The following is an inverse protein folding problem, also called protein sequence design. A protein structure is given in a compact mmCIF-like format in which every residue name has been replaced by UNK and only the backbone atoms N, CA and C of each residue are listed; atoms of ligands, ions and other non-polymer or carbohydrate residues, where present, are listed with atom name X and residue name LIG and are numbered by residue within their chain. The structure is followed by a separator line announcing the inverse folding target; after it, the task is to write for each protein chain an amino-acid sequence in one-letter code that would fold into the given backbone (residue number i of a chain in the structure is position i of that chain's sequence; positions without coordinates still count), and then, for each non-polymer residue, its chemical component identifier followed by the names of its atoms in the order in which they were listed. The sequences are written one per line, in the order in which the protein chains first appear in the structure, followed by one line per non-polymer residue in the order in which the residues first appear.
data_IF_812019919998
#
_entry.id   IF_812019919998
#
_cell.length_a   1.000
_cell.length_b   1.000
_cell.length_c   1.000
_cell.angle_alpha   90.00
_cell.angle_beta   90.00
_cell.angle_gamma   90.00
#
_symmetry.space_group_name_H-M   'P 1'
#
loop_
_entity.id
_entity.type
_entity.pdbx_description
1 polymer ?
#
# COMPACT_ATOMS: atom_id res chain seq x y z
N UNK A 1 -17.48 -1.94 17.28
CA UNK A 1 -17.65 -2.56 16.26
C UNK A 1 -18.39 -2.08 14.96
N UNK A 2 -17.81 -1.45 13.72
CA UNK A 2 -18.38 -0.52 13.29
C UNK A 2 -19.98 -1.52 12.30
N UNK A 3 -21.08 -1.07 12.47
CA UNK A 3 -22.23 -1.90 11.99
C UNK A 3 -22.88 -1.76 11.30
N UNK A 4 -23.30 -0.16 10.40
CA UNK A 4 -23.58 0.42 9.76
C UNK A 4 -23.24 1.45 9.31
N UNK A 5 -23.82 2.27 7.86
CA UNK A 5 -23.51 3.51 7.73
C UNK A 5 -24.99 4.02 7.69
N UNK A 6 -24.76 5.42 8.18
CA UNK A 6 -26.41 6.30 8.02
C UNK A 6 -26.35 7.82 7.20
N UNK A 7 -27.14 8.09 6.08
CA UNK A 7 -27.26 9.17 5.67
C UNK A 7 -28.41 9.80 6.03
N UNK A 8 -29.02 10.91 6.33
CA UNK A 8 -30.18 11.69 6.50
C UNK A 8 -30.80 12.15 5.43
N UNK A 9 -31.83 11.63 4.98
CA UNK A 9 -32.64 12.30 4.20
C UNK A 9 -34.42 12.74 4.32
N UNK A 10 -34.37 13.14 5.15
CA UNK A 10 -35.50 13.94 5.55
C UNK A 10 -36.57 15.00 4.07
N UNK A 11 -35.96 15.60 3.36
CA UNK A 11 -36.14 16.20 2.27
C UNK A 11 -36.72 15.36 1.13
N UNK A 12 -35.75 14.20 1.60
CA UNK A 12 -36.55 13.09 0.04
C UNK A 12 -35.60 13.20 -1.36
N UNK A 13 -34.30 14.12 -1.04
CA UNK A 13 -33.12 14.76 -1.93
C UNK A 13 -32.77 13.16 -3.29
N UNK A 14 -32.75 11.79 -2.62
CA UNK A 14 -32.31 11.13 -3.18
C UNK A 14 -33.03 10.08 -3.80
N UNK A 15 -33.01 9.32 -4.89
CA UNK A 15 -33.47 8.09 -5.54
C UNK A 15 -32.84 7.04 -5.06
N UNK A 16 -31.38 7.07 -4.76
CA UNK A 16 -30.74 5.96 -4.67
C UNK A 16 -29.67 6.25 -4.02
N UNK A 17 -29.01 5.87 -2.85
CA UNK A 17 -27.75 5.78 -2.10
C UNK A 17 -27.11 4.53 -1.88
N UNK A 18 -25.56 4.97 -2.52
CA UNK A 18 -25.16 3.31 -2.25
C UNK A 18 -23.27 3.66 -2.03
N UNK A 19 -23.29 2.94 -1.40
CA UNK A 19 -21.61 3.32 -1.06
C UNK A 19 -20.13 2.42 -1.53
N UNK A 20 -19.54 3.60 -1.86
CA UNK A 20 -18.10 3.46 -2.28
C UNK A 20 -17.18 3.16 -1.70
N UNK A 21 -16.98 2.24 -1.53
CA UNK A 21 -15.30 1.77 -0.33
C UNK A 21 -14.85 0.80 -0.86
N UNK A 22 -13.53 0.30 -0.04
CA UNK A 22 -13.04 -1.15 -0.83
C UNK A 22 -13.50 -2.37 0.18
N UNK A 23 -14.59 -2.18 0.71
CA UNK A 23 -14.88 -3.24 1.48
C UNK A 23 -15.81 -4.49 0.68
N UNK A 24 -15.06 -5.21 0.60
CA UNK A 24 -16.20 -6.46 0.21
C UNK A 24 -17.44 -6.89 0.88
N UNK A 25 -18.36 -6.40 -0.15
CA UNK A 25 -19.71 -6.45 -0.08
C UNK A 25 -20.46 -7.23 -0.72
N UNK A 26 -21.63 -8.12 -0.26
CA UNK A 26 -22.18 -8.57 -1.30
C UNK A 26 -23.61 -7.57 -1.73
N UNK A 27 -24.03 -6.31 -1.13
CA UNK A 27 -24.84 -5.38 -1.34
C UNK A 27 -24.15 -4.06 -0.92
N UNK A 28 -24.16 -2.88 -1.77
CA UNK A 28 -23.57 -1.57 -1.32
C UNK A 28 -24.34 -0.82 -1.56
N UNK A 29 -25.38 -1.07 -1.68
CA UNK A 29 -26.93 -0.17 -1.99
C UNK A 29 -27.79 -0.33 -0.87
N UNK A 30 -28.01 1.32 -0.31
CA UNK A 30 -28.68 1.19 1.15
C UNK A 30 -30.31 1.42 1.09
N UNK A 31 -30.40 0.81 2.22
CA UNK A 31 -32.09 0.79 2.38
C UNK A 31 -32.78 1.75 2.86
N UNK A 32 -33.96 2.65 2.60
CA UNK A 32 -34.54 3.76 3.03
C UNK A 32 -35.09 3.05 4.52
N UNK A 33 -34.64 3.88 5.85
CA UNK A 33 -35.19 3.63 6.98
C UNK A 33 -35.15 5.26 7.95
N UNK A 34 -36.75 5.02 8.25
CA UNK A 34 -36.71 6.42 9.59
C UNK A 34 -36.20 7.98 8.64
N UNK A 35 -36.53 8.04 7.74
CA UNK A 35 -36.93 9.77 6.77
C UNK A 35 -34.87 9.56 6.28
N UNK A 36 -34.06 8.71 6.39
CA UNK A 36 -32.89 8.49 5.90
C UNK A 36 -32.39 6.78 5.29
N UNK A 37 -31.24 6.83 4.87
CA UNK A 37 -30.99 5.88 4.05
C UNK A 37 -29.49 4.93 5.18
N UNK A 38 -30.32 3.82 5.48
CA UNK A 38 -29.14 2.89 6.06
C UNK A 38 -28.38 1.97 5.27
N UNK A 39 -27.24 1.67 5.32
CA UNK A 39 -26.89 0.13 5.06
C UNK A 39 -25.71 -0.46 5.74
N UNK A 40 -26.63 -1.60 6.72
CA UNK A 40 -25.87 -2.34 7.51
C UNK A 40 -24.92 -2.96 6.72
N UNK A 41 -23.64 -3.23 8.15
CA UNK A 41 -22.31 -3.50 7.58
C UNK A 41 -22.03 -4.94 8.24
N UNK A 42 -21.46 -6.25 7.54
CA UNK A 42 -21.57 -7.32 8.19
C UNK A 42 -21.10 -7.81 9.49
N UNK A 43 -22.10 -8.08 10.35
CA UNK A 43 -21.54 -8.75 11.25
C UNK A 43 -20.18 -9.24 11.64
N UNK A 44 -19.21 -9.17 12.66
CA UNK A 44 -17.67 -9.29 13.20
C UNK A 44 -16.75 -8.81 12.03
N UNK A 45 -17.20 -8.51 11.10
CA UNK A 45 -15.67 -7.74 9.98
C UNK A 45 -14.89 -7.34 11.28
N UNK A 46 -13.67 -7.10 10.60
CA UNK A 46 -12.82 -6.90 11.37
C UNK A 46 -12.21 -5.90 10.91
N UNK A 47 -12.87 -4.68 11.40
CA UNK A 47 -12.45 -3.28 10.85
C UNK A 47 -12.22 -2.23 12.11
N UNK A 48 -10.98 -1.88 11.66
CA UNK A 48 -10.39 -0.60 12.84
C UNK A 48 -11.11 0.66 12.38
N UNK A 49 -11.39 0.72 11.51
CA UNK A 49 -11.78 1.73 10.25
C UNK A 49 -12.54 1.87 9.01
N UNK A 50 -13.21 2.29 8.41
CA UNK A 50 -13.78 2.14 6.65
C UNK A 50 -14.05 3.55 6.68
N UNK A 51 -13.28 3.82 5.14
CA UNK A 51 -13.28 4.88 4.62
C UNK A 51 -14.19 5.05 3.60
N UNK A 52 -14.96 5.55 3.42
CA UNK A 52 -16.27 5.50 2.23
C UNK A 52 -16.41 7.20 1.92
N UNK A 53 -17.11 6.83 0.78
CA UNK A 53 -17.68 7.75 0.00
C UNK A 53 -19.34 7.11 -0.36
N UNK A 54 -20.06 7.94 -0.91
CA UNK A 54 -21.07 8.23 -0.99
C UNK A 54 -22.12 8.02 -2.33
N UNK A 55 -21.77 7.03 -3.19
CA UNK A 55 -22.95 7.62 -4.82
C UNK A 55 -24.37 7.63 -4.50
N UNK A 56 -24.29 9.17 -4.63
CA UNK A 56 -25.78 9.51 -4.73
C UNK A 56 -27.00 10.04 -6.22
N UNK A 57 -27.76 9.03 -6.30
CA UNK A 57 -28.78 9.28 -7.38
C UNK A 57 -29.71 10.16 -6.77
N UNK A 58 -29.85 11.53 -7.79
CA UNK A 58 -30.69 12.33 -8.05
C UNK A 58 -31.93 12.42 -8.16
N UNK A 59 -33.15 13.02 -7.55
CA UNK A 59 -34.57 12.34 -8.41
C UNK A 59 -34.36 12.59 -10.11
N UNK A 60 -33.98 13.85 -10.38
CA UNK A 60 -33.59 13.49 -11.93
C UNK A 60 -32.69 12.95 -12.79
N UNK A 61 -32.24 11.60 -11.89
CA UNK A 61 -31.17 10.85 -12.20
C UNK A 61 -29.83 10.75 -12.61
N UNK A 62 -29.31 12.55 -11.74
CA UNK A 62 -27.65 12.56 -11.58
C UNK A 62 -27.37 11.78 -10.62
N UNK A 63 -25.95 11.91 -11.38
CA UNK A 63 -25.02 10.94 -10.31
C UNK A 63 -23.67 11.50 -9.81
N UNK A 64 -23.96 11.49 -8.66
CA UNK A 64 -22.72 12.65 -7.94
C UNK A 64 -21.84 11.28 -6.84
N UNK A 65 -20.83 11.46 -6.49
CA UNK A 65 -19.98 10.78 -5.45
C UNK A 65 -19.24 11.97 -4.90
N UNK A 66 -19.80 11.59 -3.50
CA UNK A 66 -19.39 12.41 -2.35
C UNK A 66 -19.08 12.09 -1.31
N UNK A 67 -18.27 12.98 -0.29
CA UNK A 67 -18.17 12.72 1.34
C UNK A 67 -19.55 12.61 2.04
N UNK A 68 -19.78 11.63 2.69
CA UNK A 68 -20.71 12.23 3.71
C UNK A 68 -21.05 13.06 4.29
N UNK A 69 -21.95 14.26 4.00
CA UNK A 69 -22.04 15.67 4.99
C UNK A 69 -21.96 15.71 6.68
N UNK A 70 -22.90 14.23 7.04
CA UNK A 70 -22.88 14.13 8.32
C UNK A 70 -21.98 13.32 9.38
N UNK A 71 -20.82 13.24 8.18
CA UNK A 71 -19.77 12.87 8.94
C UNK A 71 -18.63 13.86 8.74
N UNK A 72 -17.87 14.26 9.73
CA UNK A 72 -16.84 15.22 9.96
C UNK A 72 -15.59 14.77 9.85
N UNK A 73 -15.51 13.12 10.03
CA UNK A 73 -13.61 12.62 10.00
C UNK A 73 -13.38 11.88 8.93
N UNK A 74 -12.40 12.56 8.14
CA UNK A 74 -11.60 12.75 6.70
C UNK A 74 -11.00 12.14 6.77
N UNK A 75 -10.62 11.20 5.88
CA UNK A 75 -8.99 10.87 5.22
C UNK A 75 -8.95 11.05 3.97
N UNK A 76 -7.54 11.95 3.79
CA UNK A 76 -7.08 12.16 2.59
C UNK A 76 -6.42 10.73 1.82
N UNK A 77 -7.35 10.89 0.30
CA UNK A 77 -6.68 9.62 -0.40
C UNK A 77 -6.09 10.31 -1.70
N UNK A 78 -5.20 9.37 -2.73
CA UNK A 78 -4.95 9.91 -3.63
C UNK A 78 -5.99 10.34 -4.74
N UNK A 79 -6.90 10.31 -4.75
CA UNK A 79 -7.89 10.66 -5.44
C UNK A 79 -9.29 11.02 -4.77
N UNK A 80 -8.63 11.93 -3.82
CA UNK A 80 -9.28 12.88 -3.09
C UNK A 80 -10.26 12.08 -1.65
N UNK A 81 -10.70 13.38 -0.87
CA UNK A 81 -10.64 13.10 0.55
C UNK A 81 -11.76 11.61 0.69
N UNK A 82 -11.77 10.99 1.87
CA UNK A 82 -13.22 10.18 2.08
C UNK A 82 -13.57 10.38 3.23
N UNK A 83 -14.96 9.95 3.79
CA UNK A 83 -15.65 9.69 5.18
C UNK A 83 -14.91 8.57 5.69
N UNK A 84 -14.40 8.87 7.22
CA UNK A 84 -13.94 8.01 7.76
C UNK A 84 -15.43 7.23 9.32
N UNK A 85 -15.39 6.03 9.03
CA UNK A 85 -15.82 5.70 10.07
C UNK A 85 -14.96 4.76 11.10
N UNK A 86 -14.72 5.17 12.60
CA UNK A 86 -13.57 4.53 13.72
C UNK A 86 -14.75 3.40 14.48
N UNK A 87 -13.81 2.41 15.08
CA UNK A 87 -14.87 1.43 15.45
C UNK A 87 -14.20 2.22 16.90
N UNK A 88 -15.06 1.60 18.14
CA UNK A 88 -15.04 1.89 19.18
C UNK A 88 -13.38 1.70 19.62
N UNK A 89 -12.26 2.41 20.44
CA UNK A 89 -10.64 1.87 20.75
C UNK A 89 -9.72 1.87 19.36
N UNK A 90 -10.03 2.33 18.08
CA UNK A 90 -9.41 2.21 17.18
C UNK A 90 -8.40 3.61 17.90
N UNK A 91 -6.72 3.35 17.67
CA UNK A 91 -6.08 4.30 18.16
C UNK A 91 -4.82 4.71 16.96
N UNK A 92 -4.85 5.41 16.62
CA UNK A 92 -3.60 6.05 15.42
C UNK A 92 -2.39 5.50 16.43
N UNK A 93 -0.94 5.32 15.03
CA UNK A 93 0.26 4.71 15.84
C UNK A 93 0.61 5.75 16.57
N UNK A 94 0.94 5.36 18.07
CA UNK A 94 1.38 6.06 18.97
C UNK A 94 3.09 7.24 18.21
N UNK A 95 3.76 6.56 17.13
CA UNK A 95 4.90 7.50 16.39
C UNK A 95 4.05 8.60 15.69
N UNK A 96 3.39 8.84 15.06
CA UNK A 96 3.14 9.81 14.50
C UNK A 96 3.00 11.34 15.17
N UNK A 97 2.63 11.18 16.76
CA UNK A 97 2.76 12.14 17.81
C UNK A 97 4.32 12.68 17.68
N UNK A 98 5.34 11.49 16.91
CA UNK A 98 6.74 12.17 16.89
C UNK A 98 7.25 12.44 15.57
N UNK A 99 6.65 12.91 14.71
CA UNK A 99 6.84 12.70 13.18
C UNK A 99 7.61 13.88 12.82
N UNK A 100 8.14 14.78 13.62
CA UNK A 100 8.11 16.16 12.93
C UNK A 100 9.82 16.31 13.37
N UNK A 101 10.85 15.25 13.35
CA UNK A 101 12.11 15.74 13.04
C UNK A 101 12.35 16.35 11.88
N UNK A 102 13.26 17.33 12.11
CA UNK A 102 14.00 17.99 10.50
C UNK A 102 14.55 17.02 9.81
N UNK A 103 13.58 16.94 8.60
CA UNK A 103 13.81 15.64 7.40
C UNK A 103 15.07 16.93 6.50
N UNK A 104 16.03 16.26 6.12
CA UNK A 104 17.07 16.56 4.71
C UNK A 104 16.54 16.13 3.91
N UNK A 105 16.37 16.16 2.86
CA UNK A 105 15.55 16.14 1.38
C UNK A 105 17.29 16.09 0.49
N UNK A 106 17.39 15.42 -0.17
CA UNK A 106 18.01 15.35 -1.31
C UNK A 106 17.42 15.18 -2.87
N UNK A 107 17.20 15.63 -3.65
CA UNK A 107 16.65 15.48 -5.14
C UNK A 107 17.88 14.95 -5.95
N UNK A 108 17.56 13.51 -6.44
CA UNK A 108 18.34 12.94 -7.45
C UNK A 108 17.37 13.01 -8.69
N UNK A 109 17.95 13.36 -9.60
CA UNK A 109 17.49 13.38 -11.15
C UNK A 109 17.66 12.00 -11.74
N UNK A 110 16.69 11.21 -12.27
CA UNK A 110 16.90 9.87 -13.19
C UNK A 110 16.17 10.20 -14.50
N UNK A 111 16.80 8.94 -15.28
CA UNK A 111 15.65 8.53 -16.61
C UNK A 111 15.00 7.44 -16.37
N UNK A 112 14.14 7.26 -16.26
CA UNK A 112 13.57 5.74 -16.35
C UNK A 112 12.75 5.86 -17.49
N UNK A 113 12.70 4.56 -18.68
CA UNK A 113 12.10 4.24 -19.79
C UNK A 113 11.74 5.69 -20.77
N UNK A 114 12.69 7.10 -20.65
CA UNK A 114 12.70 8.14 -21.16
C UNK A 114 11.71 8.86 -20.34
N UNK A 115 11.21 8.93 -19.29
CA UNK A 115 10.88 9.56 -18.91
C UNK A 115 11.88 10.24 -17.59
N UNK A 116 12.22 11.71 -17.17
CA UNK A 116 12.64 12.23 -16.24
C UNK A 116 11.97 12.18 -15.04
N UNK A 117 12.36 11.38 -13.87
CA UNK A 117 11.58 11.41 -12.52
C UNK A 117 12.67 12.04 -11.72
N UNK A 118 12.52 12.72 -10.58
CA UNK A 118 12.86 13.37 -9.55
C UNK A 118 12.73 12.79 -8.23
N UNK A 119 13.53 12.20 -8.15
CA UNK A 119 13.59 11.11 -6.92
C UNK A 119 14.10 12.04 -5.49
N UNK A 120 12.84 12.27 -4.65
CA UNK A 120 12.97 12.57 -3.18
C UNK A 120 13.92 11.91 -2.57
N UNK A 121 15.26 11.96 -1.51
CA UNK A 121 16.37 10.91 -0.72
C UNK A 121 15.77 11.91 0.51
N UNK A 122 15.11 11.00 1.57
CA UNK A 122 15.45 10.92 3.11
C UNK A 122 16.55 11.10 3.73
N UNK A 123 17.56 11.69 4.75
CA UNK A 123 18.29 11.08 4.95
C UNK A 123 18.08 11.75 6.57
N UNK A 124 18.32 10.57 7.40
CA UNK A 124 18.56 11.29 8.56
C UNK A 124 19.89 11.45 9.04
N UNK A 125 20.90 11.52 8.34
CA UNK A 125 22.53 11.97 8.53
C UNK A 125 23.32 11.78 7.74
N UNK A 126 24.67 11.76 7.86
CA UNK A 126 26.11 12.10 6.58
C UNK A 126 26.76 9.97 7.00
N UNK A 127 27.15 10.18 5.47
CA UNK A 127 27.74 8.66 5.50
C UNK A 127 27.23 7.43 5.01
N UNK A 128 27.92 6.55 4.95
CA UNK A 128 27.26 5.00 4.38
C UNK A 128 25.93 4.74 5.21
N UNK A 129 24.76 4.70 4.49
CA UNK A 129 23.91 4.46 5.42
C UNK A 129 22.69 3.27 4.22
N UNK A 130 22.43 2.27 5.31
CA UNK A 130 21.32 1.23 4.14
C UNK A 130 20.28 2.02 3.60
N UNK A 131 19.55 1.84 2.21
CA UNK A 131 18.70 2.43 1.42
C UNK A 131 17.12 1.50 1.61
N UNK A 132 16.49 2.27 2.19
CA UNK A 132 14.67 1.80 1.86
C UNK A 132 14.30 2.64 0.18
N UNK A 133 13.79 1.64 -0.75
CA UNK A 133 12.99 2.24 -1.91
C UNK A 133 11.80 2.03 -1.47
N UNK A 134 11.20 2.98 -1.56
CA UNK A 134 10.00 3.28 -1.70
C UNK A 134 8.86 3.64 -3.13
N UNK A 135 8.34 2.36 -3.26
CA UNK A 135 7.67 2.98 -4.71
C UNK A 135 6.20 3.74 -4.16
N UNK A 136 5.07 4.63 -5.14
CA UNK A 136 4.44 5.31 -4.87
C UNK A 136 5.05 6.72 -3.29
N UNK A 137 6.05 6.51 -3.61
CA UNK A 137 7.23 7.54 -2.63
C UNK A 137 6.64 8.81 -2.03
N UNK A 138 5.92 9.44 -2.63
CA UNK A 138 5.91 10.82 -2.48
C UNK A 138 4.09 10.52 -2.05
N UNK A 139 3.42 9.99 -2.69
CA UNK A 139 2.19 9.50 -1.98
C UNK A 139 2.00 8.63 -0.44
N UNK A 140 3.16 7.87 -0.08
CA UNK A 140 3.72 7.32 0.82
C UNK A 140 4.03 8.18 1.78
N UNK A 141 4.14 8.72 1.62
CA UNK A 141 5.03 10.54 2.75
C UNK A 141 3.97 10.97 3.02
N UNK A 142 3.30 11.58 2.01
CA UNK A 142 2.01 12.59 2.49
C UNK A 142 1.28 11.91 2.93
N UNK A 143 0.36 10.51 2.47
CA UNK A 143 -0.80 9.59 2.94
C UNK A 143 -0.55 9.35 4.23
N UNK A 144 0.72 8.74 4.12
CA UNK A 144 1.49 7.64 4.96
C UNK A 144 2.48 7.86 5.84
N UNK A 145 2.98 9.24 5.83
CA UNK A 145 3.95 9.97 6.99
C UNK A 145 4.84 8.79 6.92
N UNK A 146 5.55 8.48 5.90
CA UNK A 146 6.33 7.17 5.24
C UNK A 146 7.72 7.51 6.13
N UNK A 147 8.39 9.30 5.94
CA UNK A 147 9.32 9.86 6.42
C UNK A 147 9.63 9.95 7.89
N UNK A 148 8.00 10.21 8.74
CA UNK A 148 7.96 10.72 9.85
C UNK A 148 8.16 9.22 10.79
N UNK A 149 7.74 8.17 10.06
CA UNK A 149 8.11 7.09 10.33
C UNK A 149 9.15 6.46 10.81
N UNK A 150 9.82 6.80 9.28
CA UNK A 150 11.32 6.47 9.62
C UNK A 150 12.49 7.16 10.91
N UNK A 151 11.85 8.26 10.55
CA UNK A 151 12.40 9.11 11.73
C UNK A 151 12.34 8.69 13.35
N UNK A 152 11.22 8.48 13.46
CA UNK A 152 10.37 8.20 14.96
C UNK A 152 11.05 6.71 15.13
N UNK A 153 11.23 5.67 14.41
CA UNK A 153 11.96 4.90 14.30
C UNK A 153 13.30 4.65 14.79
N UNK A 154 14.49 5.58 14.30
CA UNK A 154 15.70 5.37 14.01
C UNK A 154 15.73 6.52 15.41
N UNK A 155 14.95 7.12 15.73
CA UNK A 155 14.76 7.87 16.97
C UNK A 155 14.78 7.15 18.34
N UNK A 156 13.89 6.21 18.47
CA UNK A 156 13.41 5.46 18.84
C UNK A 156 14.50 3.84 19.32
N UNK A 157 15.80 4.39 18.39
CA UNK A 157 16.65 3.00 18.16
C UNK A 157 15.91 1.26 17.98
N UNK A 158 14.54 1.73 17.42
CA UNK A 158 14.02 0.45 16.88
C UNK A 158 14.63 -0.33 15.53
N UNK A 159 15.34 0.91 14.75
CA UNK A 159 15.79 0.59 13.58
C UNK A 159 17.01 1.14 13.54
N UNK A 160 18.40 0.47 12.75
CA UNK A 160 19.17 1.56 12.68
C UNK A 160 19.31 2.28 11.71
N UNK A 161 19.78 3.65 11.65
CA UNK A 161 19.63 5.07 10.59
C UNK A 161 20.02 4.67 8.87
N UNK A 162 18.56 4.81 8.39
CA UNK A 162 18.96 4.17 7.55
C UNK A 162 18.20 5.97 6.08
N UNK A 163 18.61 5.95 5.07
CA UNK A 163 18.16 6.46 4.20
C UNK A 163 16.87 5.65 3.27
N UNK A 164 15.66 7.43 2.74
CA UNK A 164 14.44 6.40 2.02
C UNK A 164 14.62 7.33 1.04
N UNK A 165 14.72 6.76 -0.05
CA UNK A 165 14.04 6.85 -1.83
C UNK A 165 12.70 6.81 -2.12
N UNK A 166 11.89 8.12 -2.53
CA UNK A 166 10.39 8.16 -2.44
C UNK A 166 10.30 8.28 -3.93
N UNK A 167 10.04 6.91 -4.37
CA UNK A 167 10.26 6.68 -6.14
C UNK A 167 8.59 7.47 -6.77
N UNK A 168 8.67 8.05 -7.32
CA UNK A 168 7.18 8.79 -8.29
C UNK A 168 6.72 7.98 -8.83
N UNK A 169 5.36 7.35 -9.06
CA UNK A 169 4.98 6.03 -9.82
C UNK A 169 5.33 6.12 -11.74
N UNK A 170 5.48 7.43 -12.02
CA UNK A 170 5.47 7.58 -13.50
C UNK A 170 4.21 6.90 -13.96
N UNK A 171 4.85 6.13 -15.41
CA UNK A 171 3.33 5.78 -15.83
C UNK A 171 3.03 4.21 -15.02
N UNK A 172 2.31 4.51 -13.78
CA UNK A 172 2.22 3.42 -12.64
C UNK A 172 1.38 2.09 -13.46
N UNK A 173 0.94 2.15 -14.42
CA UNK A 173 -0.38 1.01 -14.54
C UNK A 173 0.91 0.08 -15.54
N UNK A 174 1.42 0.94 -16.16
CA UNK A 174 2.37 0.48 -17.14
C UNK A 174 3.64 -0.32 -16.59
N UNK A 175 3.98 0.79 -15.59
CA UNK A 175 5.28 0.49 -14.75
C UNK A 175 5.45 -1.23 -14.13
N UNK A 176 4.44 -0.92 -13.31
CA UNK A 176 4.21 -1.87 -11.57
C UNK A 176 3.28 -2.89 -12.46
N UNK A 177 2.66 -3.39 -13.35
CA UNK A 177 1.99 -4.34 -13.87
C UNK A 177 3.28 -5.65 -13.89
N UNK A 178 3.83 -6.15 -13.33
CA UNK A 178 5.40 -6.98 -13.87
C UNK A 178 5.53 -6.67 -15.21
N UNK A 179 5.93 -5.44 -15.51
CA UNK A 179 6.87 -4.87 -16.07
C UNK A 179 8.27 -5.32 -16.59
N UNK A 180 8.60 -6.14 -17.70
CA UNK A 180 10.37 -6.44 -17.41
C UNK A 180 10.90 -5.26 -18.14
N UNK A 181 10.44 -4.24 -18.72
CA UNK A 181 11.27 -3.08 -18.92
C UNK A 181 11.44 -2.53 -18.17
N UNK A 182 10.56 -1.86 -16.98
CA UNK A 182 10.53 -1.30 -15.83
C UNK A 182 11.33 -1.90 -15.14
N UNK A 183 11.60 -3.42 -14.46
CA UNK A 183 12.20 -4.19 -13.50
C UNK A 183 13.81 -4.05 -13.56
N UNK A 184 13.96 -3.82 -15.43
CA UNK A 184 15.20 -3.58 -15.59
C UNK A 184 16.01 -2.24 -15.72
N UNK A 185 14.83 -1.29 -15.51
CA UNK A 185 15.14 0.19 -15.53
C UNK A 185 15.61 0.43 -13.87
N UNK A 186 14.63 -0.09 -13.24
CA UNK A 186 14.45 -0.29 -11.92
C UNK A 186 16.22 -0.56 -10.99
N UNK A 187 16.14 -1.92 -11.42
CA UNK A 187 17.42 -2.73 -11.00
C UNK A 187 18.89 -2.75 -11.91
N UNK A 188 18.88 -1.75 -12.90
CA UNK A 188 20.11 -2.01 -13.65
C UNK A 188 20.18 -0.46 -13.76
N UNK A 189 19.35 0.53 -13.95
CA UNK A 189 19.62 2.10 -14.37
C UNK A 189 18.96 3.05 -12.93
N UNK A 190 17.98 2.80 -12.41
CA UNK A 190 17.31 3.73 -11.20
C UNK A 190 18.27 3.46 -9.97
N UNK A 191 18.18 1.96 -9.69
CA UNK A 191 19.28 1.81 -8.08
C UNK A 191 21.07 2.35 -8.73
N UNK A 192 21.27 1.74 -9.47
CA UNK A 192 22.74 2.33 -9.79
C UNK A 192 23.17 3.97 -9.85
N UNK A 193 21.95 4.32 -10.44
CA UNK A 193 21.91 5.68 -9.97
C UNK A 193 22.14 6.59 -8.81
N UNK A 194 21.24 6.21 -7.85
CA UNK A 194 20.61 6.63 -6.35
C UNK A 194 22.52 6.18 -5.90
N UNK A 195 23.01 5.24 -6.22
CA UNK A 195 24.06 4.76 -5.46
C UNK A 195 25.62 5.49 -5.76
N UNK A 196 25.20 6.32 -7.11
CA UNK A 196 26.26 7.62 -7.53
C UNK A 196 26.14 8.68 -7.15
N UNK A 197 25.15 9.46 -6.69
CA UNK A 197 24.27 10.52 -5.53
C UNK A 197 24.31 10.33 -4.13
N UNK A 198 24.23 9.23 -3.81
CA UNK A 198 24.03 8.92 -2.61
C UNK A 198 24.56 7.82 -2.12
N UNK A 199 25.54 8.52 -0.79
CA UNK A 199 26.17 6.86 -0.36
C UNK A 199 25.18 5.84 0.59
N UNK A 200 24.87 4.75 -0.13
CA UNK A 200 24.30 3.49 0.25
C UNK A 200 24.78 2.53 0.99
N UNK A 201 24.85 2.11 1.98
CA UNK A 201 25.48 0.35 2.40
C UNK A 201 24.29 -0.19 1.99
N UNK A 202 25.13 -1.74 1.20
CA UNK A 202 24.65 -2.64 1.87
C UNK A 202 23.61 -2.67 0.17
N UNK A 203 22.54 -4.10 0.16
CA UNK A 203 21.54 -3.82 -1.04
C UNK A 203 20.08 -3.21 0.01
N UNK A 204 19.39 -2.63 -1.16
CA UNK A 204 18.41 -2.19 -0.67
C UNK A 204 16.88 -2.75 -0.03
N UNK A 205 16.42 -2.48 0.69
CA UNK A 205 14.79 -3.34 1.12
C UNK A 205 13.59 -2.43 0.18
N UNK A 206 13.35 -2.99 -0.62
CA UNK A 206 12.02 -2.50 -1.64
C UNK A 206 10.86 -2.86 -0.64
N UNK A 207 9.88 -1.54 -0.97
CA UNK A 207 8.72 -1.48 -0.29
C UNK A 207 7.47 -0.81 -1.73
N UNK A 208 6.66 -1.31 -1.18
CA UNK A 208 5.48 -0.92 -2.06
C UNK A 208 4.00 -1.26 -1.68
N UNK A 209 2.50 -0.93 -2.36
CA UNK A 209 1.36 -1.82 -1.71
C UNK A 209 0.89 -1.86 -3.18
N UNK A 210 -0.25 -2.42 -3.28
CA UNK A 210 -1.09 -2.61 -4.50
C UNK A 210 -0.18 -3.28 -5.48
N UNK A 211 -0.10 -2.42 -6.86
CA UNK A 211 0.68 -2.71 -7.97
C UNK A 211 2.55 -2.76 -7.85
N UNK A 212 1.96 -1.29 -6.54
CA UNK A 212 3.71 -1.22 -6.51
C UNK A 212 4.72 -2.16 -5.54
N UNK A 213 3.94 -2.95 -4.56
CA UNK A 213 4.43 -4.33 -4.09
C UNK A 213 4.65 -5.62 -4.97
N UNK A 214 3.69 -5.38 -6.38
CA UNK A 214 3.70 -6.59 -7.25
C UNK A 214 4.84 -6.16 -8.15
N UNK A 215 5.69 -5.25 -8.28
CA UNK A 215 6.29 -4.54 -9.22
C UNK A 215 7.83 -4.74 -8.18
N UNK A 216 7.74 -4.30 -6.79
CA UNK A 216 9.26 -4.76 -6.53
C UNK A 216 9.28 -6.37 -5.94
N UNK A 217 8.60 -7.03 -5.97
CA UNK A 217 8.28 -8.65 -6.08
C UNK A 217 9.43 -9.40 -7.40
N UNK A 218 8.29 -8.21 -8.52
CA UNK A 218 8.79 -8.91 -9.78
C UNK A 218 10.10 -8.17 -10.66
N UNK A 219 11.02 -6.97 -9.38
CA UNK A 219 12.00 -6.77 -9.88
C UNK A 219 13.00 -7.73 -9.28
N UNK A 220 12.58 -8.52 -7.74
CA UNK A 220 13.26 -8.94 -7.13
C UNK A 220 13.68 -10.55 -8.07
N UNK A 221 12.34 -11.19 -8.55
CA UNK A 221 12.27 -12.32 -9.18
C UNK A 221 12.91 -12.55 -10.50
N UNK A 222 13.02 -11.18 -10.87
CA UNK A 222 13.47 -11.15 -12.64
C UNK A 222 15.31 -10.50 -12.02
N UNK A 223 15.54 -10.16 -11.09
CA UNK A 223 17.45 -9.74 -10.54
C UNK A 223 17.33 -10.00 -9.53
N UNK A 224 17.57 -11.31 -9.21
CA UNK A 224 18.51 -11.78 -7.88
C UNK A 224 19.48 -10.85 -7.65
N UNK A 225 19.63 -10.79 -6.36
CA UNK A 225 21.14 -10.04 -5.60
C UNK A 225 20.39 -8.24 -5.68
N UNK A 226 19.67 -7.98 -6.20
CA UNK A 226 19.37 -7.00 -5.45
C UNK A 226 18.95 -6.19 -4.53
N UNK A 227 18.39 -6.94 -4.12
CA UNK A 227 17.34 -6.49 -2.83
C UNK A 227 18.02 -7.50 -1.45
N UNK A 228 17.71 -6.93 -0.31
CA UNK A 228 18.18 -7.14 0.97
C UNK A 228 16.66 -7.63 1.54
N UNK A 229 15.53 -7.44 1.23
CA UNK A 229 14.26 -7.74 2.24
C UNK A 229 13.23 -6.92 0.89
N UNK A 230 11.84 -7.72 1.37
CA UNK A 230 10.55 -6.35 0.24
C UNK A 230 9.75 -6.53 1.89
N UNK A 231 9.03 -5.21 1.64
CA UNK A 231 7.65 -5.53 2.15
C UNK A 231 6.36 -5.11 1.15
N UNK A 232 5.77 -5.96 1.45
CA UNK A 232 4.73 -5.84 0.46
C UNK A 232 3.26 -5.65 1.03
N UNK A 233 2.51 -4.82 0.93
CA UNK A 233 1.39 -4.23 1.52
C UNK A 233 0.28 -4.57 0.50
N UNK A 234 -0.86 -5.41 0.70
CA UNK A 234 -2.13 -5.52 -0.27
C UNK A 234 -1.78 -6.02 -1.44
N UNK A 235 -0.70 -6.65 -2.08
CA UNK A 235 -0.28 -6.68 -3.17
C UNK A 235 -1.23 -7.05 -4.13
N UNK A 236 -1.46 -6.47 -5.47
CA UNK A 236 -1.91 -6.93 -6.64
C UNK A 236 -1.56 -8.41 -7.41
N UNK A 237 -1.96 -9.41 -6.59
CA UNK A 237 -1.34 -10.39 -6.87
C UNK A 237 -2.35 -11.70 -7.66
N UNK A 238 -2.85 -10.76 -8.72
CA UNK A 238 -4.24 -11.41 -9.19
C UNK A 238 -4.23 -12.88 -9.77
N UNK A 239 -5.32 -13.28 -9.20
CA UNK A 239 -5.52 -14.79 -9.66
C UNK A 239 -7.01 -14.83 -10.29
N UNK A 240 -6.99 -15.19 -11.63
CA UNK A 240 -8.48 -15.46 -12.24
C UNK A 240 -9.78 -15.96 -11.38
N UNK A 241 -9.60 -17.35 -10.77
CA UNK A 241 -10.98 -17.63 -10.07
C UNK A 241 -10.91 -16.44 -8.89
N UNK A 242 -10.31 -15.38 -8.40
CA UNK A 242 -10.46 -14.87 -7.24
C UNK A 242 -11.04 -13.02 -7.29
N UNK A 243 -9.74 -12.73 -8.52
CA UNK A 243 -10.30 -11.27 -9.17
C UNK A 243 -10.58 -10.79 -10.37
N UNK A 244 -11.92 -11.96 -10.98
CA UNK A 244 -12.73 -11.57 -11.76
C UNK A 244 -13.06 -9.87 -12.21
N UNK A 245 -13.10 -9.17 -11.16
CA UNK A 245 -13.45 -8.31 -11.09
C UNK A 245 -12.46 -7.16 -11.83
N UNK A 246 -11.40 -7.44 -11.54
CA UNK A 246 -10.42 -6.68 -12.14
C UNK A 246 -9.48 -7.22 -13.93
N UNK A 247 -10.33 -7.74 -14.20
CA UNK A 247 -10.16 -8.41 -15.76
C UNK A 247 -10.53 -7.62 -16.45
N UNK A 248 -11.21 -6.11 -16.62
CA UNK A 248 -11.10 -4.72 -17.35
C UNK A 248 -9.48 -4.30 -17.38
N UNK A 249 -8.58 -4.34 -16.29
CA UNK A 249 -7.39 -3.59 -15.88
C UNK A 249 -6.84 -4.39 -17.33
N UNK A 250 -6.31 -2.63 -18.00
CA UNK A 250 -5.07 -3.25 -19.51
C UNK A 250 -3.68 -4.23 -19.20
N UNK A 251 -3.70 -4.49 -18.18
CA UNK A 251 -2.56 -5.30 -17.92
C UNK A 251 -2.79 -6.21 -17.14
N UNK A 252 -4.12 -6.73 -16.86
CA UNK A 252 -4.21 -8.27 -16.19
C UNK A 252 -3.99 -9.36 -16.59
N UNK A 253 -3.81 -9.27 -18.14
CA UNK A 253 -2.91 -10.90 -18.38
C UNK A 253 -1.77 -10.97 -18.12
N UNK A 254 -0.90 -9.62 -17.85
CA UNK A 254 0.11 -9.33 -17.86
C UNK A 254 1.20 -10.06 -16.37
N UNK A 255 -0.03 -9.28 -15.54
CA UNK A 255 0.20 -9.68 -13.70
C UNK A 255 0.07 -11.14 -13.92
N UNK A 256 -1.53 -11.61 -13.84
CA UNK A 256 -1.77 -12.77 -13.84
C UNK A 256 -0.68 -13.97 -14.64
N UNK A 257 0.15 -13.63 -15.46
CA UNK A 257 1.33 -14.68 -15.78
C UNK A 257 2.28 -14.76 -15.01
N UNK A 258 2.51 -13.50 -14.70
CA UNK A 258 3.89 -13.57 -13.50
C UNK A 258 3.60 -14.07 -12.39
N UNK A 259 2.54 -14.13 -11.62
CA UNK A 259 1.78 -14.07 -10.44
C UNK A 259 1.61 -15.70 -10.48
N UNK A 260 0.83 -16.28 -11.72
CA UNK A 260 1.29 -17.62 -12.08
C UNK A 260 2.18 -18.44 -12.07
N UNK A 261 2.84 -17.75 -12.29
CA UNK A 261 4.74 -18.27 -12.68
C UNK A 261 5.16 -18.32 -11.20
N UNK A 262 4.76 -17.59 -10.20
CA UNK A 262 5.60 -17.62 -9.09
C UNK A 262 4.93 -18.70 -8.18
N UNK A 263 3.38 -18.70 -8.02
CA UNK A 263 2.53 -19.60 -7.19
C UNK A 263 3.22 -21.14 -8.19
N UNK A 264 3.60 -21.47 -9.23
CA UNK A 264 3.76 -22.88 -9.39
C UNK A 264 5.66 -22.93 -9.21
N UNK A 265 6.07 -21.98 -8.90
CA UNK A 265 7.88 -22.14 -8.92
C UNK A 265 8.14 -22.89 -7.64
N UNK A 266 9.04 -23.71 -7.71
CA UNK A 266 9.23 -24.88 -6.08
C UNK A 266 9.94 -24.13 -5.59
N UNK A 267 11.39 -23.72 -6.09
CA UNK A 267 12.10 -22.29 -5.56
C UNK A 267 12.62 -21.38 -6.31
N UNK A 268 13.60 -20.17 -5.46
CA UNK A 268 13.99 -19.41 -5.76
C UNK A 268 15.53 -19.09 -5.83
N UNK A 269 16.57 -18.52 -6.21
CA UNK A 269 17.75 -18.65 -6.16
C UNK A 269 18.55 -17.58 -5.09
N UNK A 270 17.56 -16.65 -4.86
CA UNK A 270 17.66 -15.72 -4.22
C UNK A 270 17.13 -15.33 -2.96
N UNK A 271 16.34 -16.17 -2.26
CA UNK A 271 15.26 -16.44 -1.30
C UNK A 271 15.67 -15.29 -0.35
N UNK A 272 14.65 -14.27 0.37
CA UNK A 272 15.32 -12.82 0.96
C UNK A 272 14.34 -12.68 2.46
N UNK A 273 14.32 -11.98 3.32
CA UNK A 273 12.53 -11.82 4.40
C UNK A 273 12.00 -11.07 3.57
N UNK A 274 11.02 -11.30 3.63
CA UNK A 274 9.67 -10.99 3.19
C UNK A 274 8.42 -10.63 4.15
N UNK A 275 8.23 -9.10 4.32
CA UNK A 275 7.19 -8.68 5.55
C UNK A 275 5.91 -8.27 4.37
N UNK A 276 5.08 -9.07 4.16
CA UNK A 276 3.43 -8.80 4.03
C UNK A 276 2.43 -8.36 4.95
N UNK A 277 1.74 -7.28 4.05
CA UNK A 277 0.51 -6.86 5.47
C UNK A 277 -0.73 -6.75 4.08
N UNK A 278 -1.81 -7.11 4.82
CA UNK A 278 -3.14 -7.11 3.86
C UNK A 278 -4.29 -6.72 4.67
N UNK A 279 -5.32 -5.76 4.58
CA UNK A 279 -6.97 -5.54 5.40
C UNK A 279 -7.24 -7.13 5.17
N UNK A 280 -8.02 -7.32 6.25
CA UNK A 280 -8.61 -8.68 6.82
C UNK A 280 -9.87 -8.57 5.73
N UNK A 281 -10.28 -7.58 5.06
CA UNK A 281 -11.54 -7.45 4.60
C UNK A 281 -11.39 -7.19 3.56
N UNK A 282 -10.10 -7.05 2.51
CA UNK A 282 -9.98 -6.54 1.26
C UNK A 282 -10.15 -7.61 0.33
N UNK A 283 -10.57 -7.29 -1.03
CA UNK A 283 -10.92 -8.42 -1.75
C UNK A 283 -9.94 -9.01 -2.26
N UNK A 284 -8.64 -8.59 -2.26
CA UNK A 284 -7.20 -9.05 -2.72
C UNK A 284 -6.65 -10.19 -1.69
N UNK A 285 -7.54 -10.23 -0.34
CA UNK A 285 -6.51 -10.97 1.02
C UNK A 285 -6.43 -12.13 0.51
N UNK A 286 -7.70 -13.28 -0.24
CA UNK A 286 -7.30 -14.39 -0.24
C UNK A 286 -5.92 -14.91 -1.52
N UNK A 287 -5.79 -13.57 -2.26
CA UNK A 287 -4.63 -13.81 -3.56
C UNK A 287 -3.23 -13.42 -2.76
N UNK A 288 -3.14 -12.28 -1.29
CA UNK A 288 -2.30 -12.44 -0.78
C UNK A 288 -1.61 -14.04 -0.01
N UNK A 289 -2.68 -14.10 0.71
CA UNK A 289 -2.55 -15.36 1.56
C UNK A 289 -1.55 -16.46 0.56
N UNK A 290 -2.26 -16.83 -0.68
CA UNK A 290 -1.90 -17.46 -1.54
C UNK A 290 -0.51 -17.21 -1.69
N UNK A 291 -0.07 -15.96 -2.35
CA UNK A 291 1.57 -15.55 -2.73
C UNK A 291 2.68 -15.68 -1.19
N UNK A 292 2.28 -15.43 -0.25
CA UNK A 292 2.96 -15.49 1.27
C UNK A 292 3.22 -17.37 1.24
N UNK A 293 2.09 -18.27 1.36
CA UNK A 293 2.53 -19.06 1.15
C UNK A 293 3.31 -19.95 0.24
N UNK A 294 2.95 -19.89 -1.07
CA UNK A 294 4.53 -19.79 -1.94
C UNK A 294 5.67 -18.90 -1.93
N UNK A 295 6.11 -18.45 -1.34
CA UNK A 295 6.91 -17.77 -0.78
C UNK A 295 7.52 -18.58 -0.15
N UNK A 296 7.34 -18.51 1.15
CA UNK A 296 7.33 -19.91 1.99
C UNK A 296 8.15 -21.06 2.01
N UNK A 297 6.58 -21.68 0.82
CA UNK A 297 7.67 -23.16 0.28
C UNK A 297 8.76 -22.86 -0.56
N UNK A 298 9.16 -21.60 -1.14
CA UNK A 298 10.03 -21.39 -2.30
C UNK A 298 11.43 -21.08 -1.54
N UNK A 299 11.55 -20.97 0.01
CA UNK A 299 12.27 -21.30 0.86
C UNK A 299 12.49 -19.48 1.47
N UNK A 300 12.04 -18.48 0.76
CA UNK A 300 11.63 -17.33 1.79
C UNK A 300 11.47 -16.79 3.22
N UNK A 301 12.22 -16.33 3.96
CA UNK A 301 11.46 -15.85 5.11
C UNK A 301 10.74 -15.01 4.94
N UNK A 302 9.23 -15.32 4.40
CA UNK A 302 7.81 -14.47 4.26
C UNK A 302 7.10 -14.73 5.82
N UNK A 303 6.40 -14.06 5.60
CA UNK A 303 5.21 -13.45 6.49
C UNK A 303 4.02 -12.89 5.99
N UNK A 304 2.57 -13.00 6.15
CA UNK A 304 1.71 -12.08 6.21
C UNK A 304 0.73 -11.96 7.58
N UNK A 305 0.34 -10.48 7.66
CA UNK A 305 -0.08 -10.18 8.90
C UNK A 305 -1.11 -9.45 8.12
N UNK A 306 -2.49 -10.19 8.43
CA UNK A 306 -3.99 -9.73 8.19
C UNK A 306 -4.20 -8.34 9.22
N UNK A 307 -4.30 -7.28 9.19
CA UNK A 307 -4.45 -5.86 9.72
C UNK A 307 -6.31 -5.56 9.60
N UNK A 308 -6.82 -4.80 10.68
CA UNK A 308 -7.87 -4.77 10.59
C UNK A 308 -8.61 -3.28 9.92
N UNK A 309 -8.37 -3.57 9.00
CA UNK A 309 -8.27 -2.20 8.05
C UNK A 309 -8.31 -3.03 6.01
N UNK A 310 -8.43 -2.01 5.74
CA UNK A 310 -8.86 -2.13 4.06
C UNK A 310 -7.99 -1.46 3.18
N UNK A 311 -8.31 -1.31 1.81
CA UNK A 311 -6.56 -0.99 0.90
C UNK A 311 -6.83 0.46 0.56
N UNK A 312 -6.37 1.20 1.61
CA UNK A 312 -5.63 2.57 1.79
C UNK A 312 -4.47 3.24 2.72
N UNK A 313 -4.19 4.10 2.26
CA UNK A 313 -2.77 4.78 2.88
C UNK A 313 -2.83 4.59 4.37
N UNK A 314 -3.83 5.22 5.51
CA UNK A 314 -3.64 4.89 6.43
C UNK A 314 -3.62 3.66 7.06
N UNK A 315 -4.28 2.74 6.63
CA UNK A 315 -4.26 1.07 6.73
C UNK A 315 -2.59 0.66 6.75
N UNK A 316 -1.85 1.27 5.86
CA UNK A 316 -0.73 0.94 5.06
C UNK A 316 0.00 1.70 6.40
N UNK A 317 -0.26 2.92 6.54
CA UNK A 317 0.59 3.47 7.42
C UNK A 317 0.35 2.85 9.18
N UNK A 318 -0.37 2.52 9.49
CA UNK A 318 -0.73 1.76 11.00
C UNK A 318 -0.66 0.75 10.79
N UNK A 319 0.36 -0.14 9.50
CA UNK A 319 0.91 -1.26 9.78
C UNK A 319 2.40 -1.16 9.38
N UNK A 320 2.67 -0.07 9.36
CA UNK A 320 4.34 0.33 9.23
C UNK A 320 5.12 -0.24 10.14
N UNK A 321 5.02 0.03 11.61
CA UNK A 321 5.17 -0.49 12.98
C UNK A 321 3.95 -1.66 13.82
N UNK A 322 4.49 -2.63 14.07
CA UNK A 322 6.04 -3.33 13.94
C UNK A 322 6.65 -3.84 12.56
N UNK A 323 6.07 -4.16 11.57
CA UNK A 323 5.86 -5.10 10.65
C UNK A 323 7.64 -4.75 9.86
N UNK A 324 7.50 -3.43 9.54
CA UNK A 324 8.51 -2.97 8.75
C UNK A 324 9.60 -2.64 9.14
N UNK A 325 9.70 -2.33 10.72
CA UNK A 325 10.88 -2.71 11.75
C UNK A 325 11.42 -3.52 11.99
N UNK A 326 10.88 -4.70 11.86
CA UNK A 326 10.61 -5.73 12.14
C UNK A 326 11.61 -7.11 10.88
N UNK A 327 11.06 -6.29 9.43
CA UNK A 327 12.13 -6.66 8.42
C UNK A 327 13.48 -5.85 8.23
N UNK A 328 13.07 -4.98 8.56
CA UNK A 328 14.34 -3.29 8.29
C UNK A 328 15.81 -4.14 9.24
N UNK A 329 15.34 -4.41 10.69
CA UNK A 329 16.09 -4.80 11.71
C UNK A 329 16.53 -6.67 11.05
N UNK A 330 15.94 -7.68 10.35
CA UNK A 330 16.15 -7.95 10.13
C UNK A 330 17.00 -8.29 8.63
N UNK A 331 16.71 -7.17 7.85
CA UNK A 331 17.51 -7.22 6.06
C UNK A 331 18.84 -5.99 6.75
N UNK A 332 18.96 -5.39 7.68
CA UNK A 332 20.35 -4.84 8.14
C UNK A 332 20.86 -5.12 9.16
N UNK A 333 21.01 -6.21 9.85
CA UNK A 333 21.65 -6.36 11.01
C UNK A 333 22.76 -5.50 11.40
N UNK A 334 23.04 -5.01 12.71
CA UNK A 334 23.92 -4.50 13.27
C UNK A 334 24.79 -5.06 13.33
N UNK A 335 26.35 -4.59 12.99
CA UNK A 335 27.39 -5.44 13.20
C UNK A 335 28.45 -5.09 14.33
#
# INVERSE_FOLDING_TARGET
MLDRVRLEDRERRYAAVRLCSDLALPARDFMRENGGWVLRLPRGARLARLEYQLEVVRRDGSKHIMCDPENPERAPGAFGDKSVLLAPGYQPPDWLDGAGARARFEEVDARVLGRALRIRVWSPGEGQLPLLVAHDGPEYDELAALTGYAGAMIKRRAVAPFRLALLPPGDRDEWYSASAHYGRALCRGLLPALRKNIEVAGRPVGMGASLGALAMLHAHRTWPGTFAGLFLQSGSFFVPRLDRHESGFPRYGRVVRFVRGVLRARAHPDPLPVAMTCGAEEENIHNNRLMAAALGEQGYAASLVEVPDLHNYTGWRDALHPHLTRLLARAWPEH
#
